data_IF_649314702312
#
_entry.id   IF_649314702312
#
_cell.length_a   1.000
_cell.length_b   1.000
_cell.length_c   1.000
_cell.angle_alpha   90.00
_cell.angle_beta   90.00
_cell.angle_gamma   90.00
#
_symmetry.space_group_name_H-M   'P 1'
#
loop_
_entity.id
_entity.type
_entity.pdbx_description
1 polymer ?
#
# COMPACT_ATOMS: atom_id res chain seq x y z
N UNK A 1 -5.15 18.90 1.08
CA UNK A 1 -4.37 18.42 1.89
C UNK A 1 -3.48 19.06 2.65
N UNK A 2 -3.40 18.91 3.61
CA UNK A 2 -1.90 19.68 4.38
C UNK A 2 -0.43 18.98 4.10
N UNK A 3 0.55 19.20 3.88
CA UNK A 3 2.10 18.73 3.37
C UNK A 3 2.67 17.20 4.07
N UNK A 4 1.55 17.41 5.20
CA UNK A 4 1.92 15.96 6.26
C UNK A 4 0.84 15.29 6.37
N UNK A 5 -0.04 15.04 5.10
CA UNK A 5 -0.91 13.79 5.27
C UNK A 5 -0.71 12.87 4.86
N UNK A 6 -0.97 11.85 5.07
CA UNK A 6 -1.03 10.36 3.97
C UNK A 6 -2.07 9.92 3.76
N UNK A 7 -2.49 10.05 3.20
CA UNK A 7 -4.32 10.12 2.81
C UNK A 7 -4.92 8.75 2.09
N UNK A 8 -3.40 7.76 1.75
CA UNK A 8 -3.96 6.71 1.15
C UNK A 8 -2.99 5.61 1.35
N UNK A 9 -2.81 4.56 0.35
CA UNK A 9 -1.93 3.57 0.70
C UNK A 9 -0.97 3.88 0.02
N UNK A 10 0.43 3.65 1.13
CA UNK A 10 1.85 4.61 0.85
C UNK A 10 1.99 5.79 0.65
N UNK A 11 0.83 6.75 0.77
CA UNK A 11 1.40 8.02 0.79
C UNK A 11 0.51 8.87 0.08
N UNK A 12 0.23 10.37 -0.23
CA UNK A 12 0.45 10.94 -1.14
C UNK A 12 0.28 10.61 -3.03
N UNK A 13 1.42 10.14 -3.21
CA UNK A 13 1.68 9.60 -4.60
C UNK A 13 2.08 7.98 -4.88
N UNK A 14 1.14 7.46 -3.31
CA UNK A 14 1.56 6.19 -3.73
C UNK A 14 3.27 5.56 -3.98
N UNK A 15 3.82 6.00 -3.80
CA UNK A 15 5.43 5.63 -3.82
C UNK A 15 5.93 5.42 -2.09
N UNK A 16 5.64 5.71 -1.19
CA UNK A 16 6.22 5.22 0.39
C UNK A 16 6.68 6.51 0.76
N UNK A 17 7.01 7.49 0.27
CA UNK A 17 7.84 8.62 0.87
C UNK A 17 6.84 9.53 1.10
N UNK A 18 7.33 9.89 2.90
CA UNK A 18 6.86 11.23 3.02
C UNK A 18 7.67 12.17 3.12
N UNK A 19 7.19 13.26 2.21
CA UNK A 19 8.12 15.03 2.42
C UNK A 19 8.44 15.15 3.26
N UNK A 20 7.92 15.06 4.87
CA UNK A 20 7.93 15.55 6.03
C UNK A 20 9.96 15.80 6.38
N UNK A 21 10.51 16.75 6.95
CA UNK A 21 11.85 17.02 7.56
C UNK A 21 11.78 17.22 8.75
N UNK A 22 13.04 17.60 9.64
CA UNK A 22 13.22 17.56 10.48
C UNK A 22 12.58 16.25 11.91
N UNK A 23 13.39 15.40 11.23
CA UNK A 23 12.61 14.50 11.53
C UNK A 23 13.77 13.36 12.65
N UNK A 24 13.79 12.76 13.95
CA UNK A 24 14.92 12.21 14.49
C UNK A 24 15.68 11.58 13.81
N UNK A 25 16.93 12.02 13.76
CA UNK A 25 18.09 11.32 13.07
C UNK A 25 18.04 9.84 13.47
N UNK A 26 18.37 9.61 14.84
CA UNK A 26 18.46 8.00 15.60
C UNK A 26 17.19 8.60 16.73
N UNK A 27 17.10 6.93 16.96
CA UNK A 27 16.20 6.55 18.32
C UNK A 27 16.72 5.93 19.30
N UNK A 28 16.39 6.37 20.45
CA UNK A 28 16.70 5.10 21.89
C UNK A 28 16.49 3.98 21.37
N UNK A 29 17.15 2.95 22.87
CA UNK A 29 16.95 1.65 22.68
C UNK A 29 15.70 1.40 22.40
N UNK A 30 15.19 2.35 23.63
CA UNK A 30 13.38 1.64 23.77
C UNK A 30 12.65 2.21 22.83
N UNK A 31 12.94 3.17 21.36
CA UNK A 31 12.63 3.38 20.03
C UNK A 31 11.80 5.19 20.53
N UNK A 32 11.38 6.02 19.47
CA UNK A 32 10.73 7.07 20.20
C UNK A 32 9.71 7.00 20.94
N UNK A 33 9.60 8.49 21.29
CA UNK A 33 8.74 8.33 22.77
C UNK A 33 7.43 8.26 22.36
N UNK A 34 6.53 7.28 22.69
CA UNK A 34 5.57 6.86 22.34
C UNK A 34 4.54 7.99 22.43
N UNK A 35 3.32 8.27 21.54
CA UNK A 35 2.20 9.32 22.23
C UNK A 35 1.03 8.38 22.70
N UNK A 36 0.40 7.64 22.17
CA UNK A 36 -0.70 6.90 22.79
C UNK A 36 -0.79 5.04 21.55
N UNK A 37 -1.05 4.41 22.34
CA UNK A 37 -1.47 3.18 21.74
C UNK A 37 -3.28 2.83 21.43
N UNK A 38 -3.84 2.92 20.56
CA UNK A 38 -5.04 2.05 20.70
C UNK A 38 -5.17 0.51 20.33
N UNK A 39 -5.92 -0.02 20.98
CA UNK A 39 -6.28 -1.19 20.82
C UNK A 39 -7.35 -1.67 20.45
N UNK A 40 -8.04 -2.85 20.94
CA UNK A 40 -9.71 -3.17 20.10
C UNK A 40 -9.86 -2.91 18.41
N UNK A 41 -9.27 -2.89 17.76
CA UNK A 41 -8.94 -2.52 16.47
C UNK A 41 -9.54 -4.09 15.81
N UNK A 42 -9.42 -5.08 16.24
CA UNK A 42 -9.48 -6.15 15.77
C UNK A 42 -8.35 -6.93 14.50
N UNK A 43 -8.11 -8.12 13.88
CA UNK A 43 -7.07 -8.63 13.44
C UNK A 43 -7.53 -7.89 12.15
N UNK A 44 -6.53 -7.47 11.59
CA UNK A 44 -5.83 -7.44 10.19
C UNK A 44 -4.90 -6.71 9.61
N UNK A 45 -4.56 -6.35 8.65
CA UNK A 45 -3.26 -6.14 7.90
C UNK A 45 -3.29 -4.88 6.88
N UNK A 46 -4.54 -4.29 7.44
CA UNK A 46 -4.60 -2.80 6.44
C UNK A 46 -3.76 -1.83 6.89
N UNK A 47 -3.34 -1.06 6.40
CA UNK A 47 -2.02 -0.11 6.52
C UNK A 47 -3.17 1.16 7.32
N UNK A 48 -2.12 1.91 7.69
CA UNK A 48 -2.95 3.37 8.34
C UNK A 48 -2.84 4.62 7.11
N UNK A 49 -3.99 5.46 7.06
CA UNK A 49 -4.74 6.94 6.19
C UNK A 49 -4.48 7.76 6.93
N UNK A 50 -3.30 8.93 6.96
CA UNK A 50 -3.81 9.96 8.01
C UNK A 50 -4.21 11.34 7.18
N UNK A 51 -5.23 11.85 7.55
CA UNK A 51 -5.60 13.34 6.99
C UNK A 51 -6.61 14.05 7.75
N UNK A 52 -6.52 15.44 8.14
CA UNK A 52 -7.12 16.25 8.39
C UNK A 52 -7.72 15.98 9.72
N UNK A 53 -5.85 15.61 10.71
CA UNK A 53 -6.17 15.19 11.74
C UNK A 53 -6.63 13.94 12.51
N UNK A 54 -6.91 13.14 11.39
CA UNK A 54 -7.11 11.61 11.69
C UNK A 54 -6.52 10.53 11.20
N UNK A 55 -6.41 9.69 11.47
CA UNK A 55 -5.76 7.86 11.30
C UNK A 55 -7.00 7.25 11.07
N UNK A 56 -6.97 6.87 10.17
CA UNK A 56 -7.87 5.68 9.34
C UNK A 56 -7.16 4.49 9.30
N UNK A 57 -7.91 3.01 9.75
CA UNK A 57 -7.05 1.68 9.37
C UNK A 57 -8.87 0.79 9.24
N UNK A 58 -8.41 -0.26 8.74
CA UNK A 58 -9.30 -1.28 8.91
C UNK A 58 -9.33 -2.60 9.97
N UNK A 59 -9.88 -3.00 10.76
CA UNK A 59 -9.68 -4.41 11.18
C UNK A 59 -11.08 -4.70 11.18
N UNK A 60 -11.23 -6.48 11.91
CA UNK A 60 -12.09 -7.48 11.71
C UNK A 60 -12.30 -7.80 13.57
N UNK A 61 -13.63 -8.10 13.60
CA UNK A 61 -13.74 -8.39 15.10
C UNK A 61 -15.23 -9.26 15.53
N UNK A 62 -15.33 -10.06 15.87
CA UNK A 62 -17.35 -10.32 16.41
C UNK A 62 -17.74 -10.53 15.09
N UNK A 63 -17.03 -11.34 13.68
CA UNK A 63 -17.49 -11.30 12.36
C UNK A 63 -17.75 -10.39 11.54
N UNK A 64 -17.06 -9.67 11.36
CA UNK A 64 -16.94 -8.27 11.09
C UNK A 64 -15.99 -7.37 10.61
N UNK A 65 -15.98 -6.74 9.67
CA UNK A 65 -15.18 -5.48 9.02
C UNK A 65 -15.18 -4.03 9.89
N UNK A 66 -14.64 -3.29 10.21
CA UNK A 66 -14.93 -2.66 10.55
C UNK A 66 -13.96 -1.06 10.04
N UNK A 67 -13.94 0.11 10.00
CA UNK A 67 -13.58 1.08 10.01
C UNK A 67 -13.49 1.45 10.80
N UNK A 68 -12.30 2.04 11.12
CA UNK A 68 -12.21 3.15 12.36
C UNK A 68 -11.24 4.20 12.25
N UNK A 69 -12.15 5.34 12.59
CA UNK A 69 -11.21 7.08 13.14
C UNK A 69 -10.96 7.49 14.04
N UNK A 70 -9.47 7.49 14.01
CA UNK A 70 -9.02 7.84 15.22
C UNK A 70 -8.25 9.25 15.23
N UNK A 71 -8.53 10.00 16.30
CA UNK A 71 -8.25 11.38 16.65
C UNK A 71 -6.58 10.92 16.91
N UNK A 72 -5.93 11.61 16.16
CA UNK A 72 -3.90 11.96 15.96
C UNK A 72 -3.66 12.01 16.97
N UNK A 73 -3.86 13.14 17.76
CA UNK A 73 -3.17 13.49 19.31
C UNK A 73 -3.78 13.16 20.36
N UNK A 74 -4.79 12.51 20.48
CA UNK A 74 -5.70 11.86 21.64
C UNK A 74 -5.31 10.50 21.45
N UNK A 75 -5.21 9.69 20.02
CA UNK A 75 -5.36 8.01 19.92
C UNK A 75 -6.94 8.14 20.49
N UNK A 76 -7.49 8.76 20.65
CA UNK A 76 -9.04 8.29 21.07
C UNK A 76 -9.92 7.79 19.70
N UNK A 77 -10.89 7.39 19.79
CA UNK A 77 -11.67 6.63 18.39
C UNK A 77 -12.72 7.77 18.24
N UNK A 78 -12.50 8.31 17.05
CA UNK A 78 -13.72 9.21 16.63
C UNK A 78 -15.11 8.63 16.22
N UNK A 79 -15.17 7.78 15.54
CA UNK A 79 -16.09 6.82 15.07
C UNK A 79 -15.63 5.53 14.63
N UNK A 80 -16.71 4.39 14.30
CA UNK A 80 -16.48 3.03 13.57
C UNK A 80 -17.52 2.89 13.25
N UNK A 81 -17.47 2.55 11.80
CA UNK A 81 -18.59 1.53 11.11
C UNK A 81 -18.29 0.69 10.58
N UNK A 82 -19.15 -0.52 10.63
CA UNK A 82 -19.05 -1.73 9.92
C UNK A 82 -19.30 -1.66 8.26
N UNK A 83 -18.36 -2.20 7.78
CA UNK A 83 -18.42 -2.38 6.38
C UNK A 83 -18.55 -3.50 5.32
N UNK A 84 -18.43 -4.61 5.81
CA UNK A 84 -18.62 -6.01 5.45
C UNK A 84 -18.35 -7.15 6.32
N UNK A 85 -18.59 -8.07 5.65
CA UNK A 85 -18.28 -9.57 6.19
C UNK A 85 -17.16 -10.31 6.93
N UNK A 86 -16.90 -11.17 7.18
CA UNK A 86 -15.21 -11.62 8.05
C UNK A 86 -14.67 -12.66 6.66
N UNK A 87 -13.76 -12.07 7.02
CA UNK A 87 -12.62 -13.32 6.26
C UNK A 87 -11.93 -13.57 6.98
N UNK A 88 -11.22 -15.12 7.24
CA UNK A 88 -10.83 -15.93 7.86
C UNK A 88 -9.59 -16.39 6.95
N UNK A 89 -8.55 -16.66 7.67
CA UNK A 89 -7.10 -17.52 6.98
C UNK A 89 -6.03 -17.94 8.04
N UNK A 90 -5.52 -18.47 7.07
CA UNK A 90 -4.89 -19.32 8.34
C UNK A 90 -3.24 -18.34 8.29
N UNK A 91 -2.98 -17.34 7.81
CA UNK A 91 -1.84 -16.30 8.11
C UNK A 91 -2.50 -15.17 8.68
N UNK A 92 -3.49 -15.24 8.64
CA UNK A 92 -3.91 -13.99 9.74
C UNK A 92 -5.29 -13.51 9.15
N UNK A 93 -6.29 -13.08 10.32
CA UNK A 93 -7.84 -12.99 9.63
C UNK A 93 -7.40 -11.19 9.02
N UNK A 94 -9.00 -10.93 8.85
CA UNK A 94 -9.43 -9.62 8.54
C UNK A 94 -8.71 -9.11 7.21
N UNK A 95 -9.31 -7.23 6.91
CA UNK A 95 -8.79 -6.70 6.13
C UNK A 95 -7.38 -6.26 5.99
N UNK A 96 -7.00 -6.16 4.52
CA UNK A 96 -5.26 -5.68 4.15
C UNK A 96 -5.39 -4.84 3.39
N UNK A 97 -5.96 -4.00 2.76
CA UNK A 97 -6.65 -3.14 1.96
C UNK A 97 -6.39 -1.68 3.31
N UNK A 98 -6.07 -0.05 3.02
CA UNK A 98 -5.88 0.75 2.86
C UNK A 98 -6.81 1.53 2.97
N UNK A 99 -7.84 2.50 3.82
CA UNK A 99 -8.82 3.80 3.59
C UNK A 99 -8.12 4.46 2.86
N UNK A 100 -9.00 5.07 1.73
CA UNK A 100 -8.08 5.99 0.82
C UNK A 100 -9.27 7.21 0.88
N UNK A 101 -8.59 8.78 1.46
CA UNK A 101 -9.47 9.73 1.98
C UNK A 101 -8.93 10.77 0.88
N UNK A 102 -10.20 11.22 0.22
CA UNK A 102 -10.49 12.21 -0.75
C UNK A 102 -11.62 13.35 -0.19
N UNK A 103 -10.97 14.23 0.57
CA UNK A 103 -11.57 15.71 0.98
C UNK A 103 -12.84 14.91 1.87
N UNK A 104 -13.82 15.59 1.87
CA UNK A 104 -14.30 14.70 2.98
C UNK A 104 -15.10 13.59 2.73
N UNK A 105 -14.30 12.54 1.86
CA UNK A 105 -14.97 10.97 1.39
C UNK A 105 -13.73 10.20 1.92
N UNK A 106 -13.82 8.84 2.63
CA UNK A 106 -13.30 7.70 2.73
C UNK A 106 -13.57 6.47 1.90
N UNK A 107 -13.12 5.98 0.80
CA UNK A 107 -12.80 4.96 0.37
C UNK A 107 -12.27 3.95 1.04
N UNK A 108 -13.02 2.44 1.14
CA UNK A 108 -12.81 1.54 1.82
C UNK A 108 -13.22 -0.06 0.82
N UNK A 109 -12.34 -0.84 0.61
CA UNK A 109 -12.57 -2.20 0.04
C UNK A 109 -12.05 -3.27 1.53
N UNK A 110 -13.37 -4.35 1.07
CA UNK A 110 -13.29 -5.53 2.57
C UNK A 110 -12.39 -6.46 1.47
N UNK A 111 -12.35 -7.48 2.19
CA UNK A 111 -11.47 -8.48 1.50
C UNK A 111 -12.51 -9.69 0.64
N UNK A 112 -13.95 -9.31 1.21
CA UNK A 112 -14.99 -10.18 0.58
C UNK A 112 -15.75 -8.88 -0.89
N UNK A 113 -15.09 -8.16 -1.23
CA UNK A 113 -15.55 -7.25 -2.29
C UNK A 113 -16.56 -5.93 -1.89
N UNK A 114 -16.66 -5.46 -0.59
CA UNK A 114 -17.44 -4.72 -0.45
C UNK A 114 -16.63 -3.49 -0.59
N UNK A 115 -17.11 -2.30 -1.20
CA UNK A 115 -16.79 -1.13 -1.87
C UNK A 115 -17.15 -0.21 -0.88
N UNK A 116 -17.08 0.62 -0.19
CA UNK A 116 -17.83 1.79 0.36
C UNK A 116 -17.22 2.92 0.36
N UNK A 117 -18.54 3.95 0.24
CA UNK A 117 -17.83 5.28 0.34
C UNK A 117 -17.85 5.81 1.40
N UNK A 118 -17.66 6.15 2.76
CA UNK A 118 -18.01 6.66 3.75
C UNK A 118 -17.97 8.30 4.04
N UNK A 119 -18.66 9.57 4.97
CA UNK A 119 -18.51 10.50 5.13
C UNK A 119 -17.32 10.40 6.41
N UNK A 120 -16.33 11.03 6.05
CA UNK A 120 -14.53 11.15 6.67
C UNK A 120 -14.81 11.55 8.25
N UNK A 121 -15.55 12.52 8.19
CA UNK A 121 -16.03 13.11 9.46
C UNK A 121 -16.75 12.63 10.62
N UNK A 122 -17.72 12.11 10.31
CA UNK A 122 -19.03 11.05 10.64
C UNK A 122 -19.51 9.45 10.54
N UNK A 123 -17.80 8.87 9.27
CA UNK A 123 -18.21 7.81 9.35
C UNK A 123 -19.19 7.14 8.90
N UNK A 124 -20.60 7.78 8.59
CA UNK A 124 -22.07 7.42 7.83
C UNK A 124 -21.64 7.22 6.44
N UNK A 125 -22.05 6.22 5.83
CA UNK A 125 -22.05 5.39 4.58
C UNK A 125 -22.84 6.20 3.57
N UNK A 126 -22.26 6.80 2.54
CA UNK A 126 -22.60 7.28 1.73
C UNK A 126 -23.39 6.45 0.36
N UNK A 127 -22.51 5.44 0.13
CA UNK A 127 -22.89 5.00 -0.81
C UNK A 127 -21.61 3.01 -0.61
N UNK A 128 -22.43 1.93 -1.04
CA UNK A 128 -21.53 0.90 -1.03
C UNK A 128 -22.47 -0.25 -1.66
N UNK A 129 -21.25 -0.85 -2.54
CA UNK A 129 -21.48 -2.35 -3.40
C UNK A 129 -20.74 -3.33 -3.28
N UNK A 130 -20.90 -4.51 -3.41
CA UNK A 130 -20.09 -5.27 -3.58
C UNK A 130 -19.69 -5.62 -4.79
N UNK A 131 -17.91 -5.26 -5.12
CA UNK A 131 -17.94 -5.40 -6.57
C UNK A 131 -17.67 -7.03 -7.39
N UNK A 132 -17.26 -7.65 -6.79
CA UNK A 132 -16.99 -8.99 -6.62
C UNK A 132 -18.31 -9.47 -7.36
N UNK A 133 -19.32 -9.97 -6.49
CA UNK A 133 -20.37 -10.21 -7.12
C UNK A 133 -21.24 -8.80 -8.21
N UNK A 134 -20.76 -7.70 -8.44
CA UNK A 134 -21.24 -6.41 -9.64
C UNK A 134 -20.36 -7.89 -10.98
N UNK A 135 -19.15 -7.56 -10.77
CA UNK A 135 -18.14 -7.78 -11.86
C UNK A 135 -18.09 -9.04 -12.44
N UNK A 136 -18.74 -10.43 -11.86
CA UNK A 136 -18.36 -11.67 -11.38
C UNK A 136 -16.98 -12.07 -10.94
N UNK A 137 -16.42 -11.07 -10.12
CA UNK A 137 -15.25 -12.04 -9.63
C UNK A 137 -15.09 -12.75 -8.60
N UNK A 138 -14.23 -13.31 -8.17
CA UNK A 138 -14.19 -14.10 -6.94
C UNK A 138 -12.75 -13.62 -5.56
N UNK A 139 -13.45 -13.82 -4.77
CA UNK A 139 -12.30 -13.80 -3.49
C UNK A 139 -11.47 -14.51 -3.83
N UNK A 140 -10.09 -13.33 -3.84
CA UNK A 140 -8.79 -14.68 -3.77
C UNK A 140 -8.20 -15.19 -2.71
N UNK A 141 -7.47 -16.26 -2.86
CA UNK A 141 -7.07 -17.35 -1.61
C UNK A 141 -6.83 -16.56 -0.32
N UNK A 142 -6.24 -15.06 -0.72
CA UNK A 142 -5.85 -14.14 0.95
C UNK A 142 -6.65 -13.18 1.09
N UNK A 143 -8.05 -13.32 0.13
CA UNK A 143 -9.17 -11.82 -0.20
C UNK A 143 -8.22 -10.16 -0.82
N UNK A 144 -9.39 -9.74 -1.27
CA UNK A 144 -8.74 -8.33 -1.62
C UNK A 144 -8.59 -7.82 -0.77
N UNK A 145 -7.35 -7.39 -1.36
CA UNK A 145 -5.94 -6.80 -0.60
C UNK A 145 -5.92 -5.55 -0.97
N UNK A 146 -6.00 -4.95 -2.30
CA UNK A 146 -5.47 -3.53 -3.15
C UNK A 146 -6.42 -2.51 -1.60
N UNK A 147 -6.04 -1.15 -2.04
CA UNK A 147 -6.54 -0.44 -1.80
C UNK A 147 -7.16 0.57 -2.82
N UNK A 148 -8.29 1.31 -2.56
CA UNK A 148 -9.02 2.04 -3.80
C UNK A 148 -8.12 3.07 -3.91
N UNK A 149 -7.94 3.45 -5.51
CA UNK A 149 -7.59 4.75 -6.13
C UNK A 149 -7.90 5.74 -6.50
N UNK A 150 -7.79 6.71 -6.01
CA UNK A 150 -8.71 8.18 -6.53
C UNK A 150 -8.32 8.67 -7.41
N UNK A 151 -8.44 8.95 -8.98
CA UNK A 151 -8.26 9.16 -9.76
C UNK A 151 -9.77 10.65 -10.80
N UNK A 152 -9.40 11.81 -9.87
CA UNK A 152 -10.71 13.10 -10.37
C UNK A 152 -11.83 12.63 -9.75
N UNK A 153 -12.86 12.47 -10.80
CA UNK A 153 -14.28 12.13 -9.83
C UNK A 153 -14.97 10.43 -9.89
N UNK A 154 -13.24 9.77 -9.98
CA UNK A 154 -13.47 7.70 -10.26
C UNK A 154 -12.71 7.46 -8.72
N UNK A 155 -13.36 5.96 -8.73
CA UNK A 155 -12.56 5.65 -7.70
C UNK A 155 -12.61 4.33 -8.17
N UNK A 156 -10.90 3.84 -8.48
CA UNK A 156 -10.98 2.39 -9.13
C UNK A 156 -10.12 1.28 -8.55
N UNK A 157 -10.77 0.23 -8.53
CA UNK A 157 -10.75 -1.04 -8.12
C UNK A 157 -10.69 -2.10 -9.11
N UNK A 158 -9.79 -3.33 -8.26
CA UNK A 158 -9.96 -4.57 -8.95
C UNK A 158 -10.72 -5.50 -8.69
N UNK A 159 -11.90 -5.75 -9.05
CA UNK A 159 -12.45 -6.79 -8.34
C UNK A 159 -12.40 -8.31 -9.56
N UNK A 160 -11.53 -8.25 -10.49
CA UNK A 160 -10.53 -9.11 -11.43
C UNK A 160 -11.76 -10.21 -11.83
N UNK A 161 -13.13 -9.79 -12.09
CA UNK A 161 -13.72 -10.31 -12.85
C UNK A 161 -14.56 -10.38 -14.41
N UNK A 162 -15.07 -11.45 -14.64
CA UNK A 162 -15.28 -11.59 -16.04
C UNK A 162 -15.91 -10.44 -17.04
N UNK A 163 -16.64 -9.45 -16.14
CA UNK A 163 -17.04 -8.65 -16.37
C UNK A 163 -16.26 -7.19 -16.16
N UNK A 164 -15.28 -7.42 -15.64
CA UNK A 164 -14.44 -6.48 -15.58
C UNK A 164 -13.50 -6.42 -14.66
N UNK A 165 -12.25 -6.67 -14.77
CA UNK A 165 -11.22 -7.14 -14.10
C UNK A 165 -10.52 -5.69 -13.61
N UNK A 166 -10.53 -4.73 -14.29
CA UNK A 166 -10.01 -3.43 -13.35
C UNK A 166 -11.37 -2.67 -13.68
N UNK A 167 -12.13 -1.51 -12.62
CA UNK A 167 -13.67 -0.93 -12.78
C UNK A 167 -13.25 0.51 -12.42
N UNK A 168 -13.46 1.64 -12.82
CA UNK A 168 -13.41 2.84 -12.39
C UNK A 168 -15.09 3.21 -12.31
N UNK A 169 -15.33 4.04 -10.70
CA UNK A 169 -16.73 3.97 -10.70
C UNK A 169 -16.63 5.29 -9.91
N UNK A 170 -17.95 5.98 -10.32
CA UNK A 170 -18.38 7.67 -10.08
C UNK A 170 -17.63 7.65 -8.64
N UNK A 171 -17.22 8.35 -7.56
CA UNK A 171 -16.62 8.69 -6.51
C UNK A 171 -18.13 9.22 -5.80
N UNK A 172 -19.23 9.82 -6.19
CA UNK A 172 -20.61 10.48 -5.57
C UNK A 172 -21.26 9.34 -5.16
N UNK A 173 -21.30 8.14 -6.35
CA UNK A 173 -22.69 7.27 -6.01
C UNK A 173 -22.16 6.10 -6.28
N UNK A 174 -20.85 5.53 -6.56
CA UNK A 174 -20.61 4.64 -7.01
C UNK A 174 -21.15 3.79 -8.69
N UNK A 175 -21.28 4.85 -9.33
CA UNK A 175 -22.46 4.44 -11.31
C UNK A 175 -20.95 3.94 -11.23
N UNK A 176 -20.60 3.03 -12.17
CA UNK A 176 -19.64 2.32 -13.13
C UNK A 176 -19.56 3.76 -14.59
N UNK A 177 -18.67 4.14 -14.37
CA UNK A 177 -18.08 4.83 -15.83
C UNK A 177 -16.92 4.06 -16.66
N UNK A 178 -16.59 3.00 -16.61
CA UNK A 178 -15.22 2.48 -17.55
C UNK A 178 -14.98 0.92 -16.72
N UNK A 179 -14.48 -0.25 -17.76
CA UNK A 179 -14.62 -1.47 -17.19
C UNK A 179 -13.54 -1.91 -18.04
N UNK A 180 -12.59 -2.53 -17.67
CA UNK A 180 -11.14 -3.25 -18.84
C UNK A 180 -10.82 -4.79 -17.98
N UNK A 181 -10.44 -4.86 -19.20
CA UNK A 181 -9.85 -6.69 -19.19
C UNK A 181 -11.35 -7.69 -18.30
N UNK A 182 -10.49 -8.86 -18.21
CA UNK A 182 -11.72 -9.96 -17.37
C UNK A 182 -10.26 -11.16 -16.81
N UNK A 183 -9.39 -10.86 -16.42
CA UNK A 183 -7.76 -11.15 -15.39
C UNK A 183 -8.63 -11.37 -14.13
N UNK A 184 -8.37 -12.43 -13.76
CA UNK A 184 -8.63 -12.55 -11.99
C UNK A 184 -8.09 -11.27 -10.76
N UNK A 185 -8.43 -10.99 -9.58
CA UNK A 185 -8.09 -10.15 -8.96
C UNK A 185 -6.16 -10.30 -8.91
N UNK A 186 -5.27 -9.60 -8.55
CA UNK A 186 -4.09 -10.04 -8.25
C UNK A 186 -4.50 -9.12 -6.74
N UNK A 187 -3.04 -8.83 -5.60
CA UNK A 187 -3.37 -8.35 -4.41
C UNK A 187 -2.76 -6.70 -4.27
N UNK A 188 -2.19 -6.44 -5.57
CA UNK A 188 -1.50 -5.04 -5.66
C UNK A 188 -2.70 -3.86 -5.70
N UNK A 189 -2.10 -2.60 -5.35
CA UNK A 189 -2.78 -1.48 -5.57
C UNK A 189 -2.52 -1.11 -6.96
N UNK A 190 -3.42 -0.54 -7.53
CA UNK A 190 -3.05 0.23 -9.18
C UNK A 190 -2.63 1.69 -8.36
N UNK A 191 -1.93 2.21 -9.57
CA UNK A 191 -1.20 3.35 -9.61
C UNK A 191 -1.58 4.14 -10.89
N UNK A 192 -1.51 5.66 -10.88
CA UNK A 192 -1.63 6.40 -11.93
C UNK A 192 -0.10 7.24 -12.51
N UNK A 193 0.23 7.18 -13.95
CA UNK A 193 1.14 7.61 -14.58
C UNK A 193 0.72 8.15 -15.72
N UNK A 194 1.65 9.16 -15.95
CA UNK A 194 1.53 9.78 -17.35
C UNK A 194 2.30 9.67 -18.46
N UNK A 195 2.75 9.04 -19.46
CA UNK A 195 3.07 8.49 -20.25
C UNK A 195 2.97 8.82 -21.83
N UNK A 196 3.77 9.44 -22.18
CA UNK A 196 4.13 10.37 -23.42
C UNK A 196 2.65 11.09 -23.61
N UNK A 197 2.16 11.88 -23.30
CA UNK A 197 0.98 12.74 -23.00
C UNK A 197 -0.66 11.79 -22.42
N UNK A 198 -0.23 10.35 -21.99
CA UNK A 198 -1.45 9.74 -22.05
C UNK A 198 -1.17 9.41 -20.67
N UNK A 199 -2.54 9.62 -19.39
CA UNK A 199 -2.94 9.45 -18.58
C UNK A 199 -3.41 7.99 -18.33
N UNK A 200 -2.69 7.28 -17.95
CA UNK A 200 -2.89 5.40 -17.82
C UNK A 200 -3.06 5.47 -16.24
N UNK A 201 -3.56 4.22 -15.91
CA UNK A 201 -3.74 3.37 -14.84
C UNK A 201 -2.99 2.16 -14.82
N UNK A 202 -1.79 1.70 -13.90
CA UNK A 202 -0.81 0.68 -13.94
C UNK A 202 -1.46 -0.21 -13.01
N UNK A 203 -1.88 -1.17 -13.17
CA UNK A 203 -2.04 -2.51 -12.26
C UNK A 203 -1.45 -3.49 -12.65
N UNK A 204 -1.74 -4.38 -11.44
CA UNK A 204 -0.59 -5.64 -11.54
C UNK A 204 -1.66 -6.72 -10.78
N UNK A 205 -2.49 -7.43 -11.91
CA UNK A 205 -3.78 -8.56 -11.61
C UNK A 205 -3.04 -9.31 -11.08
N UNK A 206 -3.98 -10.59 -11.48
CA UNK A 206 -3.36 -12.06 -11.17
C UNK A 206 -2.32 -12.84 -12.17
N UNK A 207 -2.66 -12.23 -13.43
CA UNK A 207 -1.63 -12.85 -14.58
C UNK A 207 -0.75 -11.97 -15.69
N UNK A 208 -0.97 -10.54 -14.74
CA UNK A 208 -0.45 -9.41 -16.02
C UNK A 208 0.50 -8.42 -15.28
N UNK A 209 0.99 -7.66 -15.76
CA UNK A 209 1.31 -5.77 -15.05
C UNK A 209 0.12 -5.41 -16.60
N UNK A 210 -0.69 -4.09 -16.16
CA UNK A 210 -1.78 -3.25 -17.29
C UNK A 210 -1.59 -2.00 -17.26
N UNK A 211 -1.56 -1.64 -18.27
CA UNK A 211 -1.70 -0.16 -18.38
C UNK A 211 -2.73 0.09 -19.31
N UNK A 212 -3.75 0.70 -18.39
CA UNK A 212 -5.15 0.78 -18.78
C UNK A 212 -5.17 2.98 -19.38
N UNK A 213 -6.00 3.16 -20.09
CA UNK A 213 -5.79 4.87 -20.39
C UNK A 213 -7.13 5.08 -18.99
N UNK A 214 -6.99 6.27 -18.73
CA UNK A 214 -7.11 6.30 -17.19
C UNK A 214 -8.55 7.22 -17.28
N UNK A 215 -9.27 8.03 -18.49
CA UNK A 215 -10.50 8.13 -18.94
C UNK A 215 -11.46 7.00 -19.58
N UNK A 216 -11.14 6.23 -20.19
CA UNK A 216 -12.20 5.26 -20.81
C UNK A 216 -12.04 3.61 -20.22
N UNK A 217 -10.93 3.47 -19.54
CA UNK A 217 -10.51 2.00 -18.74
C UNK A 217 -9.98 0.94 -20.71
N UNK A 218 -9.40 1.66 -21.63
CA UNK A 218 -9.01 0.82 -23.05
C UNK A 218 -7.47 0.77 -22.44
N UNK A 219 -7.35 -0.89 -22.68
CA UNK A 219 -6.00 -1.40 -22.49
C UNK A 219 -5.08 -1.37 -23.12
N UNK A 220 -4.28 -0.25 -22.98
CA UNK A 220 -3.03 -0.28 -24.03
C UNK A 220 -1.61 -0.91 -24.09
N UNK A 221 -1.43 -2.11 -23.15
CA UNK A 221 -0.16 -2.94 -23.35
C UNK A 221 -0.65 -3.74 -22.05
N UNK A 222 0.05 -4.63 -21.67
CA UNK A 222 0.13 -5.84 -20.76
C UNK A 222 1.49 -6.76 -20.68
N UNK A 223 2.16 -6.81 -20.09
CA UNK A 223 3.37 -7.56 -19.59
C UNK A 223 3.07 -8.26 -18.60
N UNK A 224 3.43 -9.77 -18.86
CA UNK A 224 3.37 -10.96 -17.93
C UNK A 224 4.46 -11.36 -17.30
N UNK A 225 6.11 -11.19 -17.78
CA UNK A 225 6.89 -11.36 -17.84
C UNK A 225 7.36 -12.11 -15.64
N UNK A 226 6.55 -10.77 -14.59
CA UNK A 226 7.17 -10.58 -13.55
C UNK A 226 5.60 -11.67 -12.84
N UNK A 227 4.72 -12.00 -13.18
CA UNK A 227 3.30 -12.38 -12.79
C UNK A 227 3.66 -14.05 -12.54
N UNK A 228 2.87 -14.24 -11.29
CA UNK A 228 2.87 -15.64 -11.10
C UNK A 228 1.69 -16.25 -10.72
N UNK A 229 1.66 -17.54 -10.31
CA UNK A 229 0.21 -18.12 -10.44
C UNK A 229 -0.40 -18.23 -8.85
N UNK A 230 1.04 -17.49 -8.04
CA UNK A 230 0.57 -17.67 -6.48
C UNK A 230 -0.01 -16.42 -6.01
N UNK A 231 0.99 -15.34 -6.00
CA UNK A 231 0.29 -13.98 -5.55
C UNK A 231 1.24 -12.90 -6.21
N UNK A 232 0.61 -11.82 -7.07
CA UNK A 232 1.59 -10.73 -7.59
C UNK A 232 0.45 -9.47 -6.34
N UNK A 233 1.92 -9.08 -5.85
CA UNK A 233 1.08 -8.41 -4.45
C UNK A 233 1.19 -6.80 -4.50
N UNK A 234 3.44 -6.63 -5.39
CA UNK A 234 3.93 -5.39 -4.91
C UNK A 234 3.28 -4.31 -5.75
N UNK A 235 3.06 -2.87 -5.42
CA UNK A 235 2.48 -1.63 -5.79
C UNK A 235 2.84 -1.61 -7.35
N UNK A 236 3.07 -0.87 -8.40
CA UNK A 236 3.89 -0.65 -9.55
C UNK A 236 4.27 0.41 -8.96
N UNK A 237 6.17 0.76 -9.27
CA UNK A 237 6.32 2.05 -9.05
C UNK A 237 6.66 3.00 -10.67
N UNK A 238 6.17 4.29 -10.61
CA UNK A 238 6.33 4.81 -11.66
C UNK A 238 7.28 5.91 -11.19
N UNK A 239 8.28 5.76 -12.71
CA UNK A 239 8.93 7.33 -12.58
C UNK A 239 9.38 7.73 -13.60
N UNK A 240 9.47 8.43 -14.43
CA UNK A 240 10.01 9.18 -15.73
C UNK A 240 9.62 8.40 -16.92
N UNK A 241 8.60 8.03 -16.96
CA UNK A 241 7.96 7.02 -17.59
C UNK A 241 8.23 5.73 -17.90
N UNK A 242 8.86 5.52 -16.62
CA UNK A 242 9.25 4.17 -16.75
C UNK A 242 8.27 3.55 -15.02
N UNK A 243 7.97 2.27 -15.56
CA UNK A 243 7.55 1.46 -14.01
C UNK A 243 7.68 0.61 -14.07
N UNK A 244 8.92 0.10 -12.30
CA UNK A 244 9.00 -0.81 -12.02
C UNK A 244 8.08 -2.09 -11.29
N UNK A 245 8.26 -3.46 -11.63
CA UNK A 245 6.67 -4.12 -11.12
C UNK A 245 8.01 -5.32 -10.13
N UNK A 246 7.71 -6.02 -9.11
CA UNK A 246 7.99 -7.06 -8.73
C UNK A 246 7.27 -8.05 -7.92
N UNK A 247 7.93 -9.29 -7.95
CA UNK A 247 6.74 -10.11 -7.18
C UNK A 247 8.07 -11.21 -6.69
N UNK A 248 7.49 -11.81 -5.60
CA UNK A 248 7.90 -13.14 -5.22
C UNK A 248 7.76 -14.27 -5.95
N UNK A 249 7.54 -15.48 -5.39
CA UNK A 249 7.28 -17.05 -5.76
C UNK A 249 8.04 -17.47 -6.89
N UNK A 250 9.23 -17.12 -6.98
CA UNK A 250 10.48 -17.61 -7.78
C UNK A 250 10.28 -16.06 -9.21
N UNK A 251 9.65 -15.45 -8.99
CA UNK A 251 9.84 -14.63 -10.20
C UNK A 251 10.91 -13.69 -10.25
N UNK A 252 10.79 -12.27 -9.83
CA UNK A 252 11.41 -11.15 -9.81
C UNK A 252 10.69 -9.82 -10.19
N UNK A 253 11.68 -9.20 -10.61
CA UNK A 253 11.55 -7.82 -10.61
C UNK A 253 11.64 -7.32 -12.34
N UNK A 254 11.16 -6.57 -12.93
CA UNK A 254 11.33 -5.75 -14.51
C UNK A 254 10.86 -4.26 -14.10
N UNK A 255 12.08 -3.57 -15.16
CA UNK A 255 11.87 -1.73 -15.54
C UNK A 255 11.17 -2.06 -16.56
N UNK A 256 10.25 -1.30 -16.88
CA UNK A 256 9.73 -0.79 -18.32
C UNK A 256 9.63 0.26 -18.84
N UNK A 257 9.79 0.43 -19.89
CA UNK A 257 9.81 1.85 -20.55
C UNK A 257 8.41 2.12 -20.99
N UNK A 258 7.80 2.91 -20.62
CA UNK A 258 6.33 3.26 -21.12
C UNK A 258 5.81 4.32 -21.98
N UNK A 259 5.21 3.79 -23.09
CA UNK A 259 4.66 4.49 -24.00
C UNK A 259 3.70 5.16 -23.91
N UNK A 260 2.75 6.01 -24.86
CA UNK A 260 1.35 6.13 -25.20
C UNK A 260 0.62 4.86 -25.17
N UNK A 261 1.25 3.80 -26.02
CA UNK A 261 0.14 2.51 -26.08
C UNK A 261 1.13 1.23 -26.29
N UNK A 262 2.16 1.41 -25.79
CA UNK A 262 3.00 0.54 -25.15
C UNK A 262 3.89 0.01 -23.86
N UNK A 263 4.47 -1.32 -23.85
CA UNK A 263 5.46 -1.02 -22.26
C UNK A 263 6.65 -1.94 -23.37
N UNK A 264 8.12 -1.75 -22.69
CA UNK A 264 9.13 -2.24 -23.14
C UNK A 264 10.09 -2.80 -22.06
N UNK A 265 10.19 -4.21 -22.27
CA UNK A 265 10.97 -4.40 -21.02
C UNK A 265 12.78 -3.77 -21.17
N UNK A 266 13.16 -2.83 -19.88
CA UNK A 266 14.44 -2.64 -20.22
C UNK A 266 15.67 -3.55 -19.35
N UNK A 267 15.04 -4.06 -18.06
CA UNK A 267 15.48 -5.19 -17.49
C UNK A 267 14.85 -5.87 -17.27
N UNK A 268 15.35 -7.15 -16.93
CA UNK A 268 14.42 -8.30 -16.05
C UNK A 268 15.52 -8.76 -14.52
N UNK A 269 15.00 -8.52 -13.39
CA UNK A 269 16.48 -9.05 -12.33
C UNK A 269 15.36 -9.65 -11.18
N UNK A 270 16.26 -10.82 -10.54
CA UNK A 270 15.74 -11.94 -9.65
C UNK A 270 16.33 -11.47 -8.30
N UNK A 271 16.42 -9.79 -8.04
CA UNK A 271 17.65 -9.59 -6.78
C UNK A 271 16.40 -8.59 -6.03
N UNK A 272 15.05 -8.04 -6.86
CA UNK A 272 13.94 -7.53 -6.20
C UNK A 272 12.82 -8.14 -6.37
N UNK A 273 12.71 -8.84 -5.27
CA UNK A 273 11.47 -9.59 -5.22
C UNK A 273 10.91 -9.72 -4.47
N UNK A 274 9.73 -8.77 -4.07
CA UNK A 274 8.75 -7.78 -3.04
C UNK A 274 7.82 -9.29 -3.00
N UNK A 275 7.86 -9.35 -1.70
CA UNK A 275 6.33 -10.55 -1.11
C UNK A 275 4.94 -9.63 -0.80
N UNK A 276 4.98 -8.99 0.61
CA UNK A 276 4.19 -8.53 0.53
C UNK A 276 4.22 -6.93 0.35
N UNK A 277 5.41 -6.71 0.15
CA UNK A 277 5.77 -5.01 0.92
C UNK A 277 6.26 -4.24 -0.36
N UNK A 278 6.27 -3.77 -0.75
CA UNK A 278 6.84 -2.80 -2.02
C UNK A 278 8.26 -1.29 -1.88
N UNK A 279 9.22 -1.72 -2.73
CA UNK A 279 9.78 -1.05 -2.86
C UNK A 279 9.95 0.50 -2.66
N UNK A 280 10.95 1.14 -2.19
CA UNK A 280 10.44 3.20 -2.42
C UNK A 280 11.72 3.27 -2.88
N UNK A 281 11.83 4.10 -3.94
CA UNK A 281 12.31 4.36 -5.24
C UNK A 281 12.59 6.36 -4.68
N UNK A 282 14.32 6.17 -4.08
CA UNK A 282 14.87 7.21 -3.98
C UNK A 282 16.21 8.02 -4.49
N UNK A 283 16.31 9.17 -4.91
CA UNK A 283 17.66 9.84 -5.94
C UNK A 283 17.61 8.42 -7.01
N UNK A 284 16.99 7.76 -7.79
CA UNK A 284 17.36 6.81 -8.48
C UNK A 284 17.80 5.77 -7.90
N UNK A 285 17.75 4.84 -7.01
CA UNK A 285 17.81 3.73 -6.02
C UNK A 285 16.61 3.46 -5.19
N UNK A 286 16.35 2.04 -6.16
CA UNK A 286 15.19 1.19 -5.12
C UNK A 286 15.80 0.67 -3.99
N UNK A 287 15.16 0.97 -3.01
CA UNK A 287 15.16 -0.05 -1.79
C UNK A 287 14.28 -0.36 -1.20
N UNK A 288 14.44 -2.14 -0.81
CA UNK A 288 12.95 -2.55 -0.75
C UNK A 288 13.66 -4.32 -0.63
N UNK A 289 12.59 -5.03 -0.14
CA UNK A 289 13.33 -6.15 0.08
C UNK A 289 13.59 -7.42 -1.07
N UNK A 290 14.19 -8.02 -1.35
CA UNK A 290 14.52 -9.29 -1.89
C UNK A 290 13.95 -11.05 -1.25
N UNK A 291 13.17 -10.83 -1.23
CA UNK A 291 12.56 -12.02 0.07
C UNK A 291 12.59 -11.40 1.59
N UNK A 292 13.61 -12.19 2.59
CA UNK A 292 13.77 -11.42 3.39
C UNK A 292 15.21 -11.07 3.81
N UNK A 293 15.74 -10.09 2.42
CA UNK A 293 17.38 -9.43 2.34
C UNK A 293 16.85 -8.55 1.96
N UNK A 294 16.65 -7.05 2.73
CA UNK A 294 16.81 -5.80 2.31
C UNK A 294 18.01 -5.44 1.57
N UNK A 295 17.36 -5.06 0.20
CA UNK A 295 18.82 -4.61 -0.63
C UNK A 295 18.32 -3.23 -1.01
N UNK A 296 19.38 -2.61 -1.91
CA UNK A 296 19.45 -1.33 -2.57
C UNK A 296 20.15 -1.85 -3.99
N UNK A 297 19.24 -1.47 -4.92
CA UNK A 297 19.29 -1.63 -5.99
C UNK A 297 19.34 -0.24 -6.98
N UNK A 298 19.90 -0.17 -8.05
CA UNK A 298 20.11 0.35 -9.36
C UNK A 298 18.63 1.09 -9.58
N UNK A 299 18.04 2.10 -10.02
CA UNK A 299 16.89 2.49 -10.92
C UNK A 299 17.06 2.10 -12.30
N UNK A 300 17.93 2.02 -13.11
CA UNK A 300 18.19 2.57 -14.30
C UNK A 300 18.48 1.20 -15.04
N UNK A 301 19.16 0.24 -14.35
CA UNK A 301 20.07 -1.08 -14.84
C UNK A 301 19.78 -2.14 -14.15
N UNK A 302 19.42 -1.92 -12.59
CA UNK A 302 19.08 -3.44 -11.76
C UNK A 302 20.11 -3.77 -11.15
N UNK A 303 21.29 -3.06 -11.15
CA UNK A 303 22.78 -3.20 -10.07
C UNK A 303 22.22 -3.25 -9.15
N UNK A 304 23.19 -4.28 -8.04
CA UNK A 304 22.50 -4.79 -6.75
C UNK A 304 23.96 -3.60 -6.23
N UNK A 305 23.59 -2.44 -5.52
CA UNK A 305 24.32 -1.54 -4.56
C UNK A 305 24.86 -2.57 -3.02
N UNK A 306 23.80 -2.43 -2.56
CA UNK A 306 24.15 -3.37 -1.48
C UNK A 306 22.87 -4.22 -0.84
N UNK A 307 23.37 -5.23 -0.22
CA UNK A 307 22.15 -6.27 0.38
C UNK A 307 22.67 -6.28 2.38
N UNK A 308 21.43 -6.31 3.10
CA UNK A 308 21.56 -6.71 4.41
C UNK A 308 20.31 -7.34 5.04
N UNK A 309 20.62 -8.20 5.87
CA UNK A 309 19.75 -8.88 6.48
C UNK A 309 18.09 -7.91 7.30
N UNK A 310 19.19 -6.81 7.55
CA UNK A 310 18.18 -5.59 8.40
C UNK A 310 17.33 -6.92 9.47
N UNK A 311 15.65 -6.74 9.50
CA UNK A 311 14.92 -7.11 9.88
C UNK A 311 14.59 -8.27 9.83
N UNK A 312 14.91 -9.03 9.20
CA UNK A 312 14.54 -10.01 7.94
C UNK A 312 13.55 -9.74 7.02
N UNK A 313 12.34 -10.30 6.48
CA UNK A 313 11.10 -10.31 6.02
C UNK A 313 10.42 -8.47 6.29
N UNK A 314 10.23 -7.64 5.76
CA UNK A 314 9.59 -6.41 6.11
C UNK A 314 9.42 -5.57 5.16
N UNK A 315 8.76 -4.11 5.48
CA UNK A 315 8.32 -3.46 5.00
C UNK A 315 9.68 -2.50 4.78
N UNK A 316 9.26 -1.12 3.66
CA UNK A 316 9.95 -0.02 4.02
C UNK A 316 9.14 1.16 3.29
N UNK A 317 9.50 2.62 4.33
CA UNK A 317 8.70 3.48 3.93
C UNK A 317 9.88 4.55 4.46
N UNK A 318 9.96 5.61 3.72
CA UNK A 318 11.05 6.55 3.15
C UNK A 318 10.31 8.40 3.75
N UNK A 319 11.58 8.96 4.87
CA UNK A 319 11.07 10.22 5.10
C UNK A 319 12.86 10.79 5.73
N UNK A 320 12.74 11.93 5.39
CA UNK A 320 13.98 12.93 6.19
C UNK A 320 15.44 11.97 5.77
N UNK A 321 15.86 11.36 4.31
CA UNK A 321 17.06 10.81 4.29
C UNK A 321 17.24 9.51 4.99
N UNK A 322 15.88 8.76 5.20
CA UNK A 322 15.97 7.33 6.52
C UNK A 322 14.86 6.33 5.72
N UNK A 323 15.55 5.37 5.84
CA UNK A 323 14.76 4.46 5.46
C UNK A 323 13.68 3.81 7.15
N UNK A 324 12.36 3.88 6.79
CA UNK A 324 11.69 3.38 8.61
C UNK A 324 11.73 1.77 7.56
N UNK A 325 12.42 0.91 8.27
CA UNK A 325 11.95 -1.04 8.13
C UNK A 325 11.67 -1.33 8.78
N UNK A 326 10.06 -2.08 8.93
CA UNK A 326 9.73 -3.16 9.64
C UNK A 326 9.59 -4.42 9.50
N UNK A 327 9.77 -5.30 9.91
CA UNK A 327 10.03 -6.45 9.98
C UNK A 327 8.73 -7.13 10.59
N UNK A 328 8.69 -8.71 9.87
CA UNK A 328 7.44 -9.38 9.93
C UNK A 328 7.14 -9.67 11.69
N UNK A 329 8.52 -9.72 12.44
CA UNK A 329 8.73 -10.02 13.54
C UNK A 329 8.59 -8.87 14.55
N UNK A 330 7.91 -7.74 14.23
CA UNK A 330 7.89 -6.28 15.04
C UNK A 330 8.85 -5.81 15.35
N UNK A 331 10.20 -6.02 14.48
CA UNK A 331 11.47 -5.26 14.75
C UNK A 331 11.37 -3.89 13.79
N UNK A 332 10.98 -2.51 14.25
CA UNK A 332 11.38 -1.54 13.45
C UNK A 332 12.90 -0.58 13.89
N UNK A 333 13.42 -0.72 12.40
CA UNK A 333 14.91 0.07 12.24
C UNK A 333 14.81 1.34 11.22
N UNK A 334 15.81 2.36 11.63
CA UNK A 334 16.18 3.38 10.78
C UNK A 334 17.66 2.97 10.07
N UNK A 335 17.13 2.98 8.96
CA UNK A 335 17.94 3.34 7.99
C UNK A 335 18.84 4.25 7.13
N UNK A 336 19.74 4.73 7.23
CA UNK A 336 20.21 5.65 6.00
C UNK A 336 20.10 5.66 4.66
N UNK A 337 19.16 6.73 4.01
CA UNK A 337 19.12 5.85 2.59
C UNK A 337 19.86 6.27 1.65
N UNK A 338 20.81 5.14 1.75
CA UNK A 338 22.31 5.65 0.69
C UNK A 338 22.61 4.89 -0.23
N UNK A 339 23.28 4.98 -1.51
CA UNK A 339 23.66 3.79 -2.36
C UNK A 339 24.58 3.29 -1.99
N UNK A 340 26.15 3.78 -1.23
CA UNK A 340 26.99 3.12 -1.14
C UNK A 340 27.18 1.85 0.00
N UNK A 341 26.63 1.98 1.04
CA UNK A 341 27.34 1.06 2.00
C UNK A 341 24.89 0.69 3.07
N UNK A 342 24.71 -0.06 3.37
CA UNK A 342 23.77 -0.23 4.66
C UNK A 342 24.53 0.61 5.74
N UNK A 343 23.61 1.33 6.18
CA UNK A 343 24.29 1.92 7.60
C UNK A 343 22.90 1.67 8.68
N UNK A 344 22.69 0.92 9.53
CA UNK A 344 21.66 1.40 10.33
C UNK A 344 21.95 2.24 11.49
N UNK A 345 21.19 3.21 12.10
CA UNK A 345 21.41 3.80 12.54
C UNK A 345 20.84 3.57 14.22
N UNK A 346 19.42 2.83 14.09
CA UNK A 346 18.88 2.69 15.44
C UNK A 346 18.23 1.32 15.12
N UNK A 347 17.24 1.22 16.15
CA UNK A 347 15.89 -0.47 16.29
C UNK A 347 15.41 -0.37 17.46
N UNK A 348 14.57 -0.73 17.54
CA UNK A 348 13.76 -0.81 18.27
C UNK A 348 12.75 -2.16 18.21
N UNK A 349 11.86 -3.11 19.16
CA UNK A 349 11.43 -4.01 18.72
C UNK A 349 9.41 -3.52 19.67
N UNK A 350 8.73 -4.19 18.75
CA UNK A 350 7.35 -3.76 19.84
C UNK A 350 6.96 -4.99 19.99
N UNK A 351 5.88 -5.05 21.12
CA UNK A 351 5.16 -6.36 21.36
C UNK A 351 5.17 -7.05 19.79
N UNK A 352 5.49 -8.43 20.31
CA UNK A 352 5.02 -9.63 18.82
C UNK A 352 3.30 -9.85 18.92
N UNK A 353 2.96 -10.36 18.32
CA UNK A 353 1.46 -10.31 18.05
C UNK A 353 1.09 -11.58 17.16
N UNK A 354 -0.13 -12.16 17.81
CA UNK A 354 0.09 -13.99 16.88
C UNK A 354 0.15 -14.01 15.81
N UNK A 355 0.42 -12.87 14.89
CA UNK A 355 0.31 -13.06 13.32
C UNK A 355 1.85 -11.99 13.06
N UNK A 356 2.17 -12.14 12.14
CA UNK A 356 3.36 -11.07 11.42
C UNK A 356 2.75 -9.40 11.39
N UNK A 357 3.74 -8.68 11.62
CA UNK A 357 3.34 -6.98 11.47
C UNK A 357 3.41 -6.77 9.82
N UNK A 358 2.66 -6.44 8.81
CA UNK A 358 2.68 -6.86 7.39
C UNK A 358 2.74 -5.52 6.93
N UNK A 359 1.66 -4.70 7.84
CA UNK A 359 1.05 -3.30 7.53
C UNK A 359 2.44 -2.69 7.24
N UNK A 360 3.07 -1.89 6.28
CA UNK A 360 3.69 -0.51 6.09
C UNK A 360 4.34 0.01 7.27
N UNK A 361 4.92 1.14 7.88
CA UNK A 361 4.96 2.56 8.82
C UNK A 361 4.81 3.33 7.89
N UNK A 362 3.80 4.26 8.73
CA UNK A 362 3.73 5.52 8.26
C UNK A 362 4.00 6.56 9.04
N UNK A 363 4.47 7.38 7.93
CA UNK A 363 5.47 9.10 8.71
C UNK A 363 4.68 10.36 8.50
N UNK A 364 3.54 10.84 9.23
CA UNK A 364 2.72 12.05 9.02
C UNK A 364 2.76 12.79 10.21
N UNK A 365 2.39 13.96 9.82
CA UNK A 365 2.62 15.30 11.07
C UNK A 365 3.34 15.06 12.31
N UNK A 366 4.61 14.81 12.05
CA UNK A 366 5.84 14.16 12.55
C UNK A 366 6.01 13.33 13.37
N UNK A 367 4.87 12.24 13.27
CA UNK A 367 4.28 11.20 13.77
C UNK A 367 4.89 9.63 12.92
N UNK A 368 5.22 8.63 13.58
CA UNK A 368 5.29 7.22 13.10
C UNK A 368 4.20 6.98 13.70
N UNK A 369 3.48 5.87 12.51
CA UNK A 369 2.23 5.06 12.59
C UNK A 369 2.74 3.72 12.48
N UNK A 370 2.37 2.83 13.56
CA UNK A 370 2.80 1.70 13.12
C UNK A 370 1.27 0.72 13.50
N UNK A 371 0.67 0.03 12.45
CA UNK A 371 -0.71 -0.95 13.02
C UNK A 371 0.49 -2.37 12.96
N UNK A 372 -0.03 -2.67 13.93
CA UNK A 372 0.17 -4.00 14.78
C UNK A 372 -0.90 -5.04 15.44
N UNK A 373 -1.36 -5.80 14.51
CA UNK A 373 -2.52 -6.28 13.98
C UNK A 373 -4.05 -5.87 15.02
N UNK A 374 -4.23 -5.95 16.01
CA UNK A 374 -5.44 -5.27 17.05
C UNK A 374 -5.12 -3.68 17.26
N UNK A 375 -3.70 -3.44 17.23
CA UNK A 375 -3.66 -2.01 17.79
C UNK A 375 -2.93 -1.05 16.40
N UNK A 376 -3.13 0.14 16.70
CA UNK A 376 -2.34 0.94 16.06
C UNK A 376 -1.38 2.17 17.57
N UNK A 377 -0.14 2.10 17.02
CA UNK A 377 0.85 3.17 18.09
C UNK A 377 1.32 3.68 16.95
N UNK A 378 1.35 5.38 17.96
CA UNK A 378 1.57 6.49 17.43
C UNK A 378 2.91 6.99 18.45
N UNK A 379 3.78 7.44 17.66
CA UNK A 379 5.10 7.61 18.15
C UNK A 379 5.68 8.97 17.82
N UNK A 380 6.32 9.97 18.65
CA UNK A 380 6.62 11.37 18.20
C UNK A 380 8.56 11.15 17.68
N UNK A 381 8.38 11.61 16.53
CA UNK A 381 9.47 11.44 15.37
C UNK A 381 10.05 12.48 14.97
N UNK A 382 9.49 13.74 15.53
CA UNK A 382 10.15 15.19 15.48
C UNK A 382 11.41 15.34 16.14
N UNK A 383 12.36 16.21 15.49
CA UNK A 383 13.74 16.54 16.17
C UNK A 383 12.80 17.26 17.09
N UNK A 384 13.94 17.74 17.93
CA UNK A 384 13.42 19.03 19.23
C UNK A 384 14.39 20.32 18.40
#
# INVERSE_FOLDING_TARGET
MHAADWPQWRGPRRDGISAETGLLASWPKEGPRQLWTLNGLGEGYSGVSVAGGRAYTQGQRGGRHYVTAIDVNTGAKAWETAVGGSFNESRGNGPRGTPTIDGSRLFTLSPDGMLACLDAASGKTVWSQNVLQTYRGSVPSWGISESPLIDGDRVIVMPGGRDGSLVALNKADGALVWKSGTDGAGYSSAVIGEFEGVRQVVAMNDNAVVGVRADNGLQLWRYTNVSNQTANIATPIVSDGRVFVSTEYESGGALLKVGAKSASEVYFTRNMRNHYSTSVLVDGVLYGFNSAILTALRFDNGEVLWRHRSVGKGSVAYADKHLYVLGEDAILALVEARADEYLEVSRFSLRQSRYPTWAPPVIADGRLYVRNQDSVIAYDIRAK
#
